data_IF_936909691873
#
_entry.id   IF_936909691873
#
_cell.length_a   1.000
_cell.length_b   1.000
_cell.length_c   1.000
_cell.angle_alpha   90.00
_cell.angle_beta   90.00
_cell.angle_gamma   90.00
#
_symmetry.space_group_name_H-M   'P 1'
#
loop_
_entity.id
_entity.type
_entity.pdbx_description
1 polymer ?
#
# COMPACT_ATOMS: atom_id res chain seq x y z
N UNK A 1 7.93 9.94 -16.44
CA UNK A 1 7.80 9.37 -15.15
C UNK A 1 8.98 9.75 -14.32
N UNK A 2 9.25 10.21 -13.06
CA UNK A 2 10.22 10.79 -12.40
C UNK A 2 10.78 9.67 -11.35
N UNK A 3 11.68 9.69 -10.53
CA UNK A 3 11.59 8.93 -9.09
C UNK A 3 12.36 9.89 -8.37
N UNK A 4 11.94 10.28 -7.07
CA UNK A 4 12.04 11.18 -5.97
C UNK A 4 11.91 10.81 -4.42
N UNK A 5 13.28 11.15 -4.01
CA UNK A 5 12.91 10.73 -2.31
C UNK A 5 12.29 12.07 -1.68
N UNK A 6 11.71 11.71 -0.92
CA UNK A 6 10.54 12.72 -0.11
C UNK A 6 11.64 14.12 0.76
N UNK A 7 11.30 14.86 0.25
CA UNK A 7 11.82 15.94 0.41
C UNK A 7 10.94 17.53 0.86
N UNK A 8 11.28 18.32 1.05
CA UNK A 8 10.17 19.55 2.00
C UNK A 8 9.63 20.10 0.63
N UNK A 9 10.27 20.34 -0.92
CA UNK A 9 10.44 20.83 -1.92
C UNK A 9 9.10 20.22 -2.79
N UNK A 10 9.26 19.16 -2.85
CA UNK A 10 8.64 17.73 -3.16
C UNK A 10 6.96 17.35 -2.53
N UNK A 11 7.48 17.60 -1.46
CA UNK A 11 5.95 17.59 -0.42
C UNK A 11 5.42 18.75 -0.75
N UNK A 12 5.90 20.21 -0.86
CA UNK A 12 5.09 21.40 -1.12
C UNK A 12 4.60 21.02 -2.97
N UNK A 13 5.17 20.73 -3.81
CA UNK A 13 4.92 20.09 -4.93
C UNK A 13 3.35 19.65 -4.66
N UNK A 14 3.43 18.07 -4.28
CA UNK A 14 2.49 17.42 -3.97
C UNK A 14 1.04 17.96 -3.64
N UNK A 15 1.43 19.11 -2.50
CA UNK A 15 0.22 19.43 -1.94
C UNK A 15 -0.29 21.13 -2.93
N UNK A 16 0.31 21.32 -3.95
CA UNK A 16 -0.37 22.48 -4.73
C UNK A 16 -0.73 21.16 -5.89
N UNK A 17 -0.41 20.08 -5.97
CA UNK A 17 -1.28 19.52 -6.73
C UNK A 17 -2.65 18.72 -6.88
N UNK A 18 -3.03 19.45 -5.71
CA UNK A 18 -4.32 18.68 -5.05
C UNK A 18 -4.59 16.94 -4.98
N UNK A 19 -3.42 16.15 -4.81
CA UNK A 19 -3.05 14.82 -4.37
C UNK A 19 -3.02 14.97 -2.95
N UNK A 20 -2.67 15.46 -2.26
CA UNK A 20 -2.31 15.82 -0.99
C UNK A 20 -3.60 15.69 -0.06
N UNK A 21 -4.97 15.96 0.15
CA UNK A 21 -6.01 15.45 0.35
C UNK A 21 -5.50 13.87 0.91
N UNK A 22 -5.54 13.33 0.11
CA UNK A 22 -5.50 11.48 -0.13
C UNK A 22 -4.05 10.92 0.36
N UNK A 23 -3.22 12.06 0.70
CA UNK A 23 -2.19 11.38 0.81
C UNK A 23 -1.43 11.46 1.66
N UNK A 24 -1.55 11.99 3.15
CA UNK A 24 -1.42 12.00 4.70
C UNK A 24 -0.10 10.52 4.68
N UNK A 25 -0.91 9.56 4.10
CA UNK A 25 -0.16 7.90 4.23
C UNK A 25 1.09 8.19 3.77
N UNK A 26 0.97 8.97 2.42
CA UNK A 26 2.71 8.85 1.87
C UNK A 26 3.41 10.15 1.92
N UNK A 27 3.15 10.62 2.88
CA UNK A 27 4.31 11.65 3.69
C UNK A 27 5.29 10.90 4.59
N UNK A 28 5.09 9.62 4.82
CA UNK A 28 5.99 8.53 5.30
C UNK A 28 6.69 7.50 4.83
N UNK A 29 6.34 7.75 3.32
CA UNK A 29 7.40 7.17 1.78
C UNK A 29 8.58 7.28 2.16
N UNK A 30 9.71 6.25 1.69
CA UNK A 30 10.86 6.86 1.23
C UNK A 30 11.13 7.26 0.23
N UNK A 31 10.57 7.07 -0.77
CA UNK A 31 10.92 7.82 -2.26
C UNK A 31 9.43 7.49 -3.11
N UNK A 32 9.26 7.71 -4.49
CA UNK A 32 8.57 7.89 -4.94
C UNK A 32 8.53 7.93 -6.64
N UNK A 33 7.59 7.18 -7.17
CA UNK A 33 7.31 7.30 -8.49
C UNK A 33 6.07 8.61 -8.94
N UNK A 34 6.60 9.09 -9.80
CA UNK A 34 5.60 10.70 -10.08
C UNK A 34 5.57 11.06 -11.72
N UNK A 35 4.54 11.33 -12.06
CA UNK A 35 4.44 11.67 -13.37
C UNK A 35 3.53 13.31 -13.07
N UNK A 36 4.33 14.30 -13.79
CA UNK A 36 3.89 15.66 -14.23
C UNK A 36 3.04 16.16 -15.41
N UNK A 37 2.41 17.13 -15.40
CA UNK A 37 2.23 17.95 -16.44
C UNK A 37 2.15 19.78 -16.58
N UNK A 38 2.33 20.59 -17.20
CA UNK A 38 2.60 21.29 -16.54
C UNK A 38 3.33 21.81 -14.97
N UNK A 39 4.14 21.41 -14.95
CA UNK A 39 4.93 21.36 -13.09
C UNK A 39 3.83 20.82 -12.17
N UNK A 40 2.71 20.12 -12.41
CA UNK A 40 2.35 19.45 -11.38
C UNK A 40 1.64 17.84 -11.37
N UNK A 41 1.96 17.59 -10.37
CA UNK A 41 2.03 15.78 -10.12
C UNK A 41 0.59 15.69 -10.30
N UNK A 42 0.24 14.83 -11.69
CA UNK A 42 -0.76 14.68 -12.08
C UNK A 42 -0.95 12.90 -11.74
N UNK A 43 -0.12 12.17 -11.03
CA UNK A 43 -0.04 11.20 -10.10
C UNK A 43 0.95 10.61 -9.47
N UNK A 44 0.90 9.76 -8.37
CA UNK A 44 2.31 9.60 -7.52
C UNK A 44 2.17 7.87 -7.41
N UNK A 45 2.82 7.28 -7.07
CA UNK A 45 3.04 5.97 -6.47
C UNK A 45 4.16 5.98 -5.29
N UNK A 46 3.78 5.80 -4.28
CA UNK A 46 5.16 6.13 -2.15
C UNK A 46 5.20 4.50 -2.34
N UNK A 47 6.17 4.53 -1.86
CA UNK A 47 6.80 3.44 -0.90
C UNK A 47 7.05 3.39 0.29
N UNK A 48 7.03 3.02 1.11
CA UNK A 48 7.82 3.31 2.77
C UNK A 48 7.18 2.00 3.60
N UNK A 49 7.24 2.64 5.09
CA UNK A 49 7.27 1.81 5.78
C UNK A 49 8.01 0.40 6.13
N UNK A 50 7.66 -0.05 7.17
CA UNK A 50 8.34 -1.84 7.72
C UNK A 50 8.28 -2.68 6.63
N UNK A 51 6.83 -2.48 6.19
CA UNK A 51 6.41 -3.63 5.35
C UNK A 51 6.84 -3.87 3.70
N UNK A 52 7.42 -2.36 3.55
CA UNK A 52 7.55 -1.63 2.10
C UNK A 52 6.34 -1.36 1.57
N UNK A 53 5.07 -1.14 2.23
CA UNK A 53 3.69 -0.94 1.33
C UNK A 53 4.03 0.43 0.06
N UNK A 54 3.76 -0.13 -0.59
CA UNK A 54 3.41 0.94 -1.56
C UNK A 54 1.95 1.63 -2.02
N UNK A 55 1.58 2.41 -2.03
CA UNK A 55 0.28 3.48 -2.37
C UNK A 55 0.62 4.29 -3.30
N UNK A 56 -0.90 4.41 -4.49
CA UNK A 56 -0.81 5.05 -5.52
C UNK A 56 -1.86 6.18 -5.53
N UNK A 57 -1.41 7.41 -5.91
CA UNK A 57 -2.77 8.58 -6.46
C UNK A 57 -2.51 8.71 -7.71
N UNK A 58 -3.61 9.26 -8.17
CA UNK A 58 -3.94 9.90 -9.65
C UNK A 58 -5.04 10.92 -9.57
N UNK A 59 -4.81 12.03 -9.96
CA UNK A 59 -5.80 12.86 -10.19
C UNK A 59 -7.33 12.32 -10.89
N UNK A 60 -8.30 12.73 -10.94
CA UNK A 60 -9.50 12.03 -11.39
C UNK A 60 -9.35 11.79 -12.82
N UNK A 61 -9.33 12.82 -13.56
CA UNK A 61 -8.89 13.23 -14.95
C UNK A 61 -7.76 12.20 -15.84
N UNK A 62 -7.11 11.65 -14.81
CA UNK A 62 -5.56 10.74 -15.26
C UNK A 62 -5.84 9.24 -15.42
N UNK A 63 -7.07 9.23 -14.41
CA UNK A 63 -8.00 7.62 -14.47
C UNK A 63 -7.70 7.33 -15.36
N UNK A 64 -7.83 5.92 -15.73
CA UNK A 64 -8.03 4.92 -17.01
C UNK A 64 -6.95 5.17 -18.02
N UNK A 65 -6.08 5.54 -18.25
CA UNK A 65 -4.65 5.69 -19.30
C UNK A 65 -3.65 5.03 -18.95
N UNK A 66 -3.72 4.13 -17.84
CA UNK A 66 -2.96 3.44 -17.45
C UNK A 66 -1.69 3.97 -16.74
N UNK A 67 -1.89 4.88 -16.37
CA UNK A 67 -0.69 5.94 -15.61
C UNK A 67 -0.16 5.31 -14.14
N UNK A 68 -1.49 4.52 -13.69
CA UNK A 68 -1.37 3.25 -12.24
C UNK A 68 -0.14 2.61 -12.50
N UNK A 69 -0.14 1.72 -13.72
CA UNK A 69 0.61 0.73 -13.84
C UNK A 69 2.07 1.17 -14.31
N UNK A 70 1.98 2.19 -15.03
CA UNK A 70 3.54 2.93 -14.79
C UNK A 70 3.89 3.36 -14.02
N UNK A 71 3.53 3.87 -12.92
CA UNK A 71 4.07 4.57 -12.16
C UNK A 71 4.30 3.42 -10.83
N UNK A 72 3.76 2.16 -11.09
CA UNK A 72 4.00 1.24 -10.18
C UNK A 72 4.72 0.29 -10.69
N UNK A 73 4.59 0.26 -11.84
CA UNK A 73 5.87 -0.65 -12.48
C UNK A 73 7.33 0.44 -12.24
N UNK A 74 7.23 1.29 -11.96
CA UNK A 74 8.55 2.57 -12.20
C UNK A 74 9.20 2.12 -9.96
N UNK A 75 8.45 1.92 -10.18
CA UNK A 75 8.36 1.92 -7.78
C UNK A 75 8.66 0.50 -7.84
N UNK A 76 8.04 -0.31 -8.25
CA UNK A 76 9.21 -1.64 -8.60
C UNK A 76 10.43 -1.91 -9.14
N UNK A 77 10.39 -1.17 -10.21
CA UNK A 77 12.04 -1.46 -10.42
C UNK A 77 13.38 -0.42 -9.72
N UNK A 78 12.14 0.54 -9.27
CA UNK A 78 13.23 1.13 -8.07
C UNK A 78 13.89 0.56 -7.05
N UNK A 79 12.49 0.09 -6.33
CA UNK A 79 12.89 -1.21 -5.13
C UNK A 79 13.72 -2.36 -5.89
N UNK A 80 13.65 -2.44 -6.59
CA UNK A 80 14.49 -3.86 -6.49
C UNK A 80 16.15 -3.35 -7.07
N UNK A 81 16.16 -2.19 -7.76
CA UNK A 81 17.93 -1.24 -8.05
C UNK A 81 18.25 -0.92 -6.54
N UNK A 82 17.60 -0.63 -5.57
CA UNK A 82 17.76 -0.26 -3.94
C UNK A 82 17.97 -1.30 -3.21
N UNK A 83 17.87 -2.87 -3.85
CA UNK A 83 17.86 -4.10 -2.86
C UNK A 83 17.05 -4.45 -2.11
N UNK A 84 15.29 -4.14 -2.20
CA UNK A 84 14.47 -4.65 -1.30
C UNK A 84 14.29 -6.06 -2.25
N UNK A 85 13.72 -6.74 -1.10
CA UNK A 85 13.32 -8.01 -0.72
C UNK A 85 12.09 -8.46 -1.52
N UNK A 86 10.77 -7.50 -1.02
CA UNK A 86 9.71 -7.42 -1.97
C UNK A 86 9.23 -5.80 -1.58
N UNK A 87 7.54 -6.20 -1.61
CA UNK A 87 7.04 -5.01 -1.82
C UNK A 87 5.55 -5.30 -0.97
N UNK A 88 4.71 -4.72 -0.41
CA UNK A 88 3.49 -5.27 0.01
C UNK A 88 2.06 -3.63 -0.54
N UNK A 89 1.44 -4.43 -1.01
CA UNK A 89 0.19 -3.03 -0.63
C UNK A 89 -1.39 -3.94 -0.08
N UNK A 90 -2.01 -2.64 0.06
CA UNK A 90 -3.07 -3.08 0.84
C UNK A 90 -4.42 -2.62 -0.88
N UNK A 91 -5.44 -3.31 -0.90
CA UNK A 91 -5.71 -3.35 -1.85
C UNK A 91 -7.52 -3.31 -1.26
N UNK A 92 -8.12 -2.75 -2.00
CA UNK A 92 -9.98 -2.75 -1.38
C UNK A 92 -9.89 -3.86 -3.08
N UNK A 93 -10.53 -5.26 -2.83
CA UNK A 93 -10.78 -6.17 -3.67
C UNK A 93 -12.03 -5.65 -4.61
N UNK A 94 -13.05 -4.60 -3.93
CA UNK A 94 -13.89 -4.43 -5.00
C UNK A 94 -13.14 -3.24 -5.78
N UNK A 95 -12.48 -2.59 -5.92
CA UNK A 95 -11.51 -1.75 -6.74
C UNK A 95 -11.27 -2.74 -7.43
N UNK A 96 -11.36 -3.36 -9.16
CA UNK A 96 -11.56 -4.31 -9.93
C UNK A 96 -10.51 -3.63 -10.65
N UNK A 97 -10.55 -2.63 -10.92
CA UNK A 97 -9.47 -1.34 -11.78
C UNK A 97 -7.34 -1.70 -10.86
N UNK A 98 -7.70 -1.56 -9.48
CA UNK A 98 -6.64 -1.70 -8.94
C UNK A 98 -5.89 -3.11 -8.86
N UNK A 99 -7.02 -4.52 -8.67
CA UNK A 99 -6.98 -5.55 -8.18
C UNK A 99 -6.28 -6.34 -9.52
N UNK A 100 -7.16 -5.69 -10.87
CA UNK A 100 -6.22 -6.11 -12.20
C UNK A 100 -5.30 -5.70 -12.27
N UNK A 101 -4.91 -4.38 -11.95
CA UNK A 101 -3.26 -3.82 -11.82
C UNK A 101 -2.50 -4.43 -11.45
N UNK A 102 -2.79 -4.74 -9.88
CA UNK A 102 -1.16 -5.42 -9.10
C UNK A 102 -1.39 -6.78 -9.49
N UNK A 103 -2.16 -7.76 -9.79
CA UNK A 103 -2.24 -8.89 -10.33
C UNK A 103 -1.43 -9.13 -12.08
N UNK A 104 -1.71 -7.91 -12.32
CA UNK A 104 -0.78 -8.31 -13.87
C UNK A 104 0.81 -7.68 -13.70
N UNK A 105 1.42 -7.04 -12.20
CA UNK A 105 2.18 -6.44 -12.09
C UNK A 105 3.08 -7.66 -11.32
N UNK A 106 2.32 -8.88 -10.94
CA UNK A 106 2.93 -10.15 -10.49
C UNK A 106 2.74 -10.00 -8.82
N UNK A 107 1.86 -9.41 -8.23
CA UNK A 107 1.57 -9.54 -6.67
C UNK A 107 0.95 -10.37 -7.03
N UNK A 108 0.44 -11.02 -5.36
CA UNK A 108 -0.51 -12.28 -5.17
C UNK A 108 -0.59 -11.86 -3.67
N UNK A 109 -1.91 -12.37 -3.68
CA UNK A 109 -2.96 -12.01 -2.28
C UNK A 109 -2.17 -13.18 -1.13
N UNK A 110 -2.20 -12.51 0.02
CA UNK A 110 -1.24 -13.52 0.97
C UNK A 110 -2.91 -13.73 2.00
N UNK A 111 -3.92 -12.72 2.01
CA UNK A 111 -4.88 -12.60 3.74
C UNK A 111 -5.43 -11.22 3.60
N UNK A 112 -6.72 -11.48 3.64
CA UNK A 112 -7.42 -10.34 3.63
C UNK A 112 -8.04 -10.11 5.44
N UNK A 113 -8.58 -8.76 5.14
CA UNK A 113 -8.50 -8.33 6.56
C UNK A 113 -10.36 -7.76 6.12
N UNK A 114 -11.09 -8.12 6.98
CA UNK A 114 -12.24 -6.93 7.38
C UNK A 114 -11.92 -6.29 8.50
N UNK A 115 -11.94 -5.00 8.14
CA UNK A 115 -11.69 -4.33 9.27
C UNK A 115 -12.82 -3.82 10.07
N UNK A 116 -14.08 -3.65 9.46
CA UNK A 116 -15.41 -2.84 9.92
C UNK A 116 -16.45 -3.99 8.71
N UNK A 117 -17.87 -3.48 8.94
CA UNK A 117 -18.76 -3.77 7.83
C UNK A 117 -18.51 -3.64 6.23
N UNK A 118 -17.43 -2.37 6.24
CA UNK A 118 -17.58 -1.57 4.69
C UNK A 118 -15.88 -1.64 4.45
N UNK A 119 -15.19 -1.86 5.28
CA UNK A 119 -13.70 -1.61 5.27
C UNK A 119 -13.14 -3.08 4.66
N UNK A 120 -12.68 -3.51 3.94
CA UNK A 120 -12.18 -4.52 3.21
C UNK A 120 -10.91 -4.58 2.61
N UNK A 121 -9.53 -5.40 3.14
CA UNK A 121 -8.65 -4.92 2.19
C UNK A 121 -8.15 -6.26 2.01
N UNK A 122 -7.36 -6.60 0.88
CA UNK A 122 -6.33 -7.82 0.36
C UNK A 122 -5.22 -7.21 0.65
N UNK A 123 -4.23 -7.82 1.24
CA UNK A 123 -2.91 -7.80 1.82
C UNK A 123 -2.35 -8.66 0.69
N UNK A 124 -1.50 -7.66 -0.60
CA UNK A 124 -0.70 -8.44 -1.37
C UNK A 124 1.01 -8.59 -1.59
N UNK A 125 1.23 -9.08 -2.18
CA UNK A 125 3.18 -9.04 -2.15
C UNK A 125 3.31 -9.40 -3.33
N UNK A 126 4.66 -8.83 -3.90
CA UNK A 126 5.39 -9.28 -4.64
C UNK A 126 6.78 -9.19 -4.02
N UNK A 127 7.45 -10.72 -4.46
CA UNK A 127 8.62 -11.04 -3.51
C UNK A 127 9.55 -11.24 -4.76
N UNK A 128 11.05 -10.57 -4.61
CA UNK A 128 12.35 -10.36 -5.52
C UNK A 128 13.36 -10.91 -5.36
N UNK A 129 13.37 -11.48 -3.70
CA UNK A 129 14.62 -12.27 -3.42
C UNK A 129 14.08 -13.44 -2.65
N UNK A 130 14.97 -13.81 -2.04
CA UNK A 130 14.50 -15.71 -0.79
C UNK A 130 14.44 -14.52 0.88
N UNK A 131 15.14 -13.81 1.00
CA UNK A 131 14.61 -13.27 2.20
C UNK A 131 13.10 -12.90 1.98
N UNK A 132 13.10 -11.95 0.70
CA UNK A 132 10.95 -11.90 0.81
C UNK A 132 10.23 -12.66 0.98
N UNK A 133 10.69 -13.99 0.24
CA UNK A 133 9.90 -15.43 0.34
C UNK A 133 9.80 -15.71 1.75
N UNK A 134 10.88 -15.34 3.06
CA UNK A 134 10.82 -15.91 3.99
C UNK A 134 9.62 -15.01 4.93
N UNK A 135 9.75 -13.54 4.29
CA UNK A 135 8.61 -12.69 4.73
C UNK A 135 7.31 -12.91 4.79
N UNK A 136 7.09 -13.20 3.18
CA UNK A 136 5.87 -13.83 2.79
C UNK A 136 5.24 -15.13 3.65
N UNK A 137 5.92 -16.18 4.00
CA UNK A 137 5.60 -17.45 4.57
C UNK A 137 5.19 -16.59 6.18
N UNK A 138 5.95 -15.60 6.47
CA UNK A 138 5.55 -15.14 8.36
C UNK A 138 3.65 -14.48 7.55
N UNK A 139 4.08 -13.62 6.67
CA UNK A 139 2.75 -13.35 6.84
C UNK A 139 1.34 -14.27 6.67
N UNK A 140 1.88 -14.80 5.80
CA UNK A 140 0.72 -16.17 5.40
C UNK A 140 0.22 -16.85 6.95
N UNK A 141 1.09 -16.72 8.04
CA UNK A 141 0.33 -16.89 8.97
C UNK A 141 -1.03 -16.40 9.50
N UNK A 142 -1.30 -15.07 9.19
CA UNK A 142 -2.12 -14.08 9.08
C UNK A 142 -3.66 -14.59 8.33
N UNK A 143 -3.37 -15.57 7.35
CA UNK A 143 -4.48 -16.19 6.57
C UNK A 143 -4.97 -17.82 7.28
N UNK A 144 -5.38 -17.15 8.55
CA UNK A 144 -5.95 -18.15 9.74
C UNK A 144 -7.06 -17.61 10.57
N UNK A 145 -7.71 -18.19 11.12
CA UNK A 145 -8.58 -17.47 12.06
C UNK A 145 -7.94 -16.87 13.46
N UNK A 146 -7.35 -17.68 13.59
CA UNK A 146 -6.11 -17.27 14.92
C UNK A 146 -5.20 -16.23 14.60
N UNK A 147 -4.46 -16.52 13.27
CA UNK A 147 -3.73 -15.31 12.85
C UNK A 147 -4.34 -13.71 12.84
N UNK A 148 -5.28 -13.57 12.38
CA UNK A 148 -6.42 -12.22 12.47
C UNK A 148 -6.72 -12.07 13.51
N UNK A 149 -6.63 -13.15 14.35
CA UNK A 149 -6.91 -12.59 16.16
C UNK A 149 -6.23 -11.85 16.52
N UNK A 150 -4.62 -12.32 16.56
CA UNK A 150 -3.28 -11.61 16.50
C UNK A 150 -3.40 -10.82 16.07
N UNK A 151 -3.33 -10.09 14.87
CA UNK A 151 -3.71 -8.88 13.75
C UNK A 151 -4.58 -8.19 14.37
N UNK A 152 -5.88 -8.23 14.81
CA UNK A 152 -6.40 -7.48 15.02
C UNK A 152 -6.18 -7.38 16.92
N UNK A 153 -5.66 -8.05 17.32
CA UNK A 153 -5.41 -7.43 18.75
C UNK A 153 -3.46 -7.01 18.45
N UNK A 154 -3.10 -7.09 17.54
CA UNK A 154 -1.64 -6.27 17.48
C UNK A 154 -2.17 -4.87 16.68
N UNK A 155 -3.61 -4.88 15.60
CA UNK A 155 -3.41 -3.31 15.41
C UNK A 155 -4.16 -2.59 16.28
N UNK A 156 -4.60 -3.03 17.18
CA UNK A 156 -5.83 -2.40 18.22
C UNK A 156 -4.89 -2.02 19.31
N UNK A 157 -3.81 -2.58 19.59
CA UNK A 157 -2.69 -2.08 20.98
C UNK A 157 -1.79 -1.71 20.29
N UNK A 158 -1.12 -1.61 19.03
CA UNK A 158 -0.09 -1.49 18.36
C UNK A 158 -0.38 -0.05 17.88
N UNK A 159 -1.20 0.64 18.27
CA UNK A 159 -2.42 1.91 17.05
C UNK A 159 -1.05 3.05 16.71
N UNK A 160 -0.16 3.44 17.57
CA UNK A 160 0.82 4.65 17.51
C UNK A 160 2.12 3.76 16.53
N UNK A 161 2.37 2.65 16.42
CA UNK A 161 3.22 1.76 15.95
C UNK A 161 2.40 1.75 13.89
N UNK A 162 1.51 1.33 13.95
CA UNK A 162 0.71 0.70 12.96
C UNK A 162 1.51 2.18 11.77
N UNK A 163 0.83 3.30 11.95
CA UNK A 163 1.13 4.05 10.77
C UNK A 163 2.68 3.89 9.99
N UNK A 164 3.56 3.90 10.85
CA UNK A 164 4.94 3.64 10.59
C UNK A 164 4.95 2.03 9.69
N UNK A 165 4.52 0.96 10.06
CA UNK A 165 3.91 0.15 9.45
C UNK A 165 4.24 -0.21 8.69
N UNK A 166 2.58 0.65 8.28
CA UNK A 166 1.92 0.10 6.86
C UNK A 166 1.02 1.79 6.06
N UNK A 167 2.41 2.66 6.31
CA UNK A 167 1.68 3.99 5.59
C UNK A 167 0.37 4.43 5.66
N UNK A 168 -0.70 4.22 6.55
CA UNK A 168 -1.48 5.08 7.43
C UNK A 168 -1.28 6.46 8.05
N UNK A 169 -1.90 7.25 7.91
CA UNK A 169 -1.64 8.46 8.89
C UNK A 169 -2.73 7.95 9.93
N UNK A 170 -2.20 8.37 11.41
CA UNK A 170 -2.92 8.12 12.42
C UNK A 170 -4.45 8.40 12.54
N UNK A 171 -4.90 9.24 11.95
CA UNK A 171 -6.04 9.40 11.58
C UNK A 171 -6.86 8.76 10.99
N UNK A 172 -6.18 8.35 9.83
CA UNK A 172 -7.05 7.09 9.27
C UNK A 172 -6.92 5.48 9.24
N UNK A 173 -6.23 5.16 10.04
CA UNK A 173 -6.45 3.82 10.63
C UNK A 173 -7.58 3.31 11.06
N UNK A 174 -8.58 2.85 10.36
CA UNK A 174 -9.55 2.00 10.82
C UNK A 174 -9.77 1.79 12.13
N UNK A 175 -10.64 1.86 12.56
CA UNK A 175 -11.04 0.89 14.47
C UNK A 175 -10.93 -0.67 13.90
N UNK A 176 -9.93 -1.43 14.04
CA UNK A 176 -10.49 -3.28 14.03
C UNK A 176 -11.19 -3.30 14.68
N UNK A 177 -12.30 -4.26 14.26
CA UNK A 177 -13.24 -4.95 14.61
C UNK A 177 -12.74 -6.46 14.97
N UNK A 178 -11.79 -6.46 15.88
CA UNK A 178 -11.41 -8.04 15.71
C UNK A 178 -12.67 -8.87 15.61
N UNK A 179 -13.71 -8.75 16.12
CA UNK A 179 -14.71 -9.94 16.13
C UNK A 179 -15.24 -10.02 14.56
N UNK A 180 -15.02 -9.11 14.03
CA UNK A 180 -15.70 -8.95 12.51
C UNK A 180 -14.28 -9.53 11.83
N UNK A 181 -13.31 -9.15 12.19
CA UNK A 181 -11.91 -9.94 11.43
C UNK A 181 -12.03 -11.44 11.48
N UNK A 182 -12.23 -12.01 12.74
CA UNK A 182 -12.71 -13.35 13.13
C UNK A 182 -13.90 -14.38 12.45
N UNK A 183 -15.19 -13.45 12.61
CA UNK A 183 -16.36 -13.95 12.03
C UNK A 183 -16.41 -13.97 10.81
N UNK A 184 -15.73 -13.12 9.57
CA UNK A 184 -15.98 -12.33 8.32
C UNK A 184 -14.64 -13.32 7.74
N UNK A 185 -13.63 -14.20 8.44
CA UNK A 185 -12.60 -14.64 7.88
C UNK A 185 -12.66 -15.45 6.74
N UNK A 186 -12.01 -15.10 5.20
CA UNK A 186 -12.21 -15.83 4.10
C UNK A 186 -10.91 -16.36 4.12
N UNK A 187 -10.32 -17.45 3.69
CA UNK A 187 -9.02 -18.05 3.53
C UNK A 187 -9.32 -17.87 2.11
N UNK A 188 -7.44 -17.55 1.94
CA UNK A 188 -7.61 -16.87 0.44
C UNK A 188 -5.88 -18.23 0.02
#
# INVERSE_FOLDING_TARGET
>A
MYIQEMNSKFREKLRKSGLSKEMKSLESCDFFAFEEEDNFVVGAAGLGGLFHVSGIQILEKWRGKGLGKKLQSGLINEAKKRNYSFLTVFNDPRNIASEKMHNSLGYKTIFRIHYSKDIVNDVKIIVFKKRGIFIKKILEIFNSKVGMLILGILIKYSRKLFPRMILYSEENIPEPSIMNMITKFEKI
#
